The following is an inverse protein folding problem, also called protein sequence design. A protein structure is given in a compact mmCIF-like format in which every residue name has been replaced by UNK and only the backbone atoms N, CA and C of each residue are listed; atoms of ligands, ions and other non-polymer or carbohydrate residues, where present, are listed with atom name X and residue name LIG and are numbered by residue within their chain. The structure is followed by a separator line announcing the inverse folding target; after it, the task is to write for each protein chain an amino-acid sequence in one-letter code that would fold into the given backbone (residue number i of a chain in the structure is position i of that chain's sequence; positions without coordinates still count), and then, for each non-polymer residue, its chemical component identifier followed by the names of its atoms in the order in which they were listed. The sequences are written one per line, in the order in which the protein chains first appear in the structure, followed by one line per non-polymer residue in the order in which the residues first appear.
data_IF_510671838377
#
_entry.id   IF_510671838377
#
_cell.length_a   1.000
_cell.length_b   1.000
_cell.length_c   1.000
_cell.angle_alpha   90.00
_cell.angle_beta   90.00
_cell.angle_gamma   90.00
#
_symmetry.space_group_name_H-M   'P 1'
#
loop_
_entity.id
_entity.type
_entity.pdbx_description
1 polymer ?
#
# COMPACT_ATOMS: atom_id res chain seq x y z
N UNK A 1 -28.24 14.01 -28.68
CA UNK A 1 -27.89 15.21 -28.51
C UNK A 1 -28.14 15.75 -27.30
N UNK A 2 -27.23 15.56 -26.25
CA UNK A 2 -26.96 16.14 -24.84
C UNK A 2 -26.19 17.34 -24.72
N UNK A 3 -27.23 18.51 -24.81
CA UNK A 3 -26.57 19.76 -24.82
C UNK A 3 -27.25 20.31 -22.98
N UNK A 4 -26.75 20.98 -22.55
CA UNK A 4 -27.21 21.47 -21.38
C UNK A 4 -27.51 23.13 -21.74
N UNK A 5 -28.58 23.60 -21.62
CA UNK A 5 -29.18 24.92 -21.60
C UNK A 5 -28.82 25.84 -20.79
N UNK A 6 -27.87 26.91 -21.03
CA UNK A 6 -27.77 27.82 -20.42
C UNK A 6 -28.55 28.84 -20.12
N UNK A 7 -29.45 28.85 -18.56
CA UNK A 7 -30.77 29.68 -18.51
C UNK A 7 -30.69 30.90 -18.58
N UNK A 8 -29.32 31.34 -19.03
CA UNK A 8 -29.10 33.23 -18.70
C UNK A 8 -29.33 33.95 -20.35
N UNK A 9 -28.95 33.13 -20.78
CA UNK A 9 -28.16 33.11 -22.36
C UNK A 9 -28.75 32.41 -23.14
N UNK A 10 -29.76 31.35 -23.42
CA UNK A 10 -30.30 30.65 -24.05
C UNK A 10 -29.55 29.66 -25.46
N UNK A 11 -27.99 30.05 -25.03
CA UNK A 11 -26.98 28.87 -26.08
C UNK A 11 -26.94 28.06 -25.29
N UNK A 12 -27.39 27.10 -26.92
CA UNK A 12 -26.70 25.87 -26.01
C UNK A 12 -24.87 25.70 -26.07
N UNK A 13 -24.50 25.11 -25.30
CA UNK A 13 -23.18 24.66 -25.13
C UNK A 13 -23.04 23.55 -25.83
N UNK A 14 -22.19 23.22 -27.09
CA UNK A 14 -21.96 22.00 -27.00
C UNK A 14 -20.41 21.95 -26.47
N UNK A 15 -20.76 21.34 -25.12
CA UNK A 15 -19.77 20.28 -23.94
C UNK A 15 -19.17 19.68 -25.12
N UNK A 16 -17.84 19.76 -25.29
CA UNK A 16 -16.83 18.68 -26.22
C UNK A 16 -16.68 17.51 -24.88
N UNK A 17 -16.52 16.39 -24.85
CA UNK A 17 -16.69 15.65 -24.03
C UNK A 17 -14.76 15.68 -23.59
N UNK A 18 -14.61 15.85 -22.50
CA UNK A 18 -13.30 15.99 -22.03
C UNK A 18 -12.63 14.29 -22.08
N UNK A 19 -11.60 14.39 -22.57
CA UNK A 19 -10.68 12.75 -23.36
C UNK A 19 -10.95 12.54 -22.06
N UNK A 20 -10.97 10.86 -21.82
CA UNK A 20 -11.14 10.16 -20.92
C UNK A 20 -9.49 9.69 -21.12
N UNK A 21 -8.67 10.45 -20.12
CA UNK A 21 -7.72 10.15 -20.08
C UNK A 21 -7.27 8.51 -19.20
N UNK A 22 -6.56 7.81 -20.42
CA UNK A 22 -6.58 6.28 -19.71
C UNK A 22 -5.49 6.29 -18.83
N UNK A 23 -5.75 6.32 -17.08
CA UNK A 23 -4.95 6.46 -16.29
C UNK A 23 -4.21 4.89 -16.61
N UNK A 24 -3.18 4.58 -17.43
CA UNK A 24 -2.44 3.75 -17.34
C UNK A 24 -2.09 3.34 -15.48
N UNK A 25 -2.43 2.40 -15.05
CA UNK A 25 -1.53 1.66 -13.88
C UNK A 25 -0.07 1.66 -13.89
N UNK A 26 0.58 2.64 -13.31
CA UNK A 26 2.06 2.62 -13.50
C UNK A 26 2.60 0.84 -13.26
N UNK A 27 2.89 0.22 -14.56
CA UNK A 27 3.17 -0.87 -13.73
C UNK A 27 4.67 -0.69 -13.12
N UNK A 28 4.59 -1.36 -11.60
CA UNK A 28 5.40 -0.68 -11.48
C UNK A 28 7.04 -1.58 -11.34
N UNK A 29 8.24 -1.43 -11.60
CA UNK A 29 9.30 -2.36 -11.80
C UNK A 29 9.32 -3.43 -10.55
N UNK A 30 10.25 -4.37 -11.56
CA UNK A 30 10.14 -5.37 -10.60
C UNK A 30 11.81 -5.38 -9.37
N UNK A 31 11.70 -5.57 -8.67
CA UNK A 31 12.89 -5.21 -7.47
C UNK A 31 14.14 -6.27 -7.75
N UNK A 32 15.15 -5.62 -7.82
CA UNK A 32 16.08 -6.66 -8.03
C UNK A 32 17.00 -7.48 -6.60
N UNK A 33 17.55 -8.41 -6.76
CA UNK A 33 17.79 -9.34 -5.36
C UNK A 33 18.54 -8.48 -4.44
N UNK A 34 17.80 -8.31 -3.00
CA UNK A 34 18.24 -7.30 -2.06
C UNK A 34 17.82 -5.25 -2.30
N UNK A 35 16.42 -5.37 -3.33
CA UNK A 35 16.03 -4.42 -3.28
C UNK A 35 14.78 -4.42 -2.02
N UNK A 36 14.60 -3.85 -1.56
CA UNK A 36 12.89 -3.21 -0.65
C UNK A 36 12.42 -2.43 -0.83
N UNK A 37 11.01 -2.18 -1.28
CA UNK A 37 10.05 -1.38 -0.92
C UNK A 37 9.01 -1.20 -0.52
N UNK A 38 9.02 -0.43 0.39
CA UNK A 38 8.03 -0.16 1.50
C UNK A 38 6.57 0.47 0.60
N UNK A 39 5.38 0.18 1.23
CA UNK A 39 4.50 1.22 0.78
C UNK A 39 3.18 1.14 1.69
N UNK A 40 2.70 1.87 1.88
CA UNK A 40 1.23 2.45 2.73
C UNK A 40 0.31 1.35 2.39
N UNK A 41 -0.02 0.39 3.50
CA UNK A 41 -1.56 -0.45 3.78
C UNK A 41 -2.67 0.38 4.26
N UNK A 42 -3.52 0.26 3.40
CA UNK A 42 -4.89 0.99 4.36
C UNK A 42 -6.16 -0.40 4.79
N UNK A 43 -5.10 -1.29 5.04
CA UNK A 43 -6.45 -2.64 5.17
C UNK A 43 -6.51 -2.55 6.47
N UNK A 44 -7.12 -3.66 7.00
CA UNK A 44 -7.60 -4.29 8.12
C UNK A 44 -6.50 -5.41 8.83
N UNK A 45 -5.41 -5.68 8.33
CA UNK A 45 -4.69 -6.78 8.27
C UNK A 45 -4.00 -6.43 9.80
N UNK A 46 -3.30 -7.40 10.38
CA UNK A 46 -2.44 -7.40 11.34
C UNK A 46 -0.91 -7.20 10.92
N UNK A 47 -0.06 -6.67 12.12
CA UNK A 47 0.99 -6.94 11.31
C UNK A 47 1.65 -8.62 11.85
N UNK A 48 2.52 -9.28 10.43
CA UNK A 48 3.18 -10.38 10.23
C UNK A 48 3.92 -10.80 11.54
N UNK A 49 4.55 -9.82 11.78
CA UNK A 49 6.06 -10.06 12.85
C UNK A 49 5.36 -10.22 14.13
N UNK A 50 4.10 -9.04 14.64
CA UNK A 50 3.63 -9.31 16.35
C UNK A 50 3.12 -10.29 15.58
N UNK A 51 1.98 -10.99 15.00
CA UNK A 51 1.78 -12.50 14.76
C UNK A 51 2.51 -13.66 14.86
N UNK A 52 3.86 -13.27 14.40
CA UNK A 52 4.88 -14.46 14.83
C UNK A 52 5.58 -14.32 16.58
N UNK A 53 5.47 -13.20 16.78
CA UNK A 53 5.91 -13.17 17.92
C UNK A 53 4.61 -13.60 18.89
N UNK A 54 3.43 -13.52 19.15
CA UNK A 54 2.72 -14.36 19.81
C UNK A 54 2.61 -15.37 19.70
N UNK A 55 2.76 -16.49 18.28
CA UNK A 55 2.73 -18.04 18.22
C UNK A 55 4.02 -18.18 18.62
N UNK A 56 5.61 -17.35 18.93
CA UNK A 56 6.44 -18.04 19.75
C UNK A 56 6.48 -17.95 20.87
N UNK A 57 5.39 -16.80 21.64
CA UNK A 57 5.60 -16.71 23.21
C UNK A 57 4.44 -17.73 23.67
N UNK A 58 3.13 -18.06 22.42
CA UNK A 58 2.33 -19.36 23.21
C UNK A 58 3.22 -20.30 23.06
N UNK A 59 3.90 -20.71 22.59
CA UNK A 59 4.76 -22.50 21.93
C UNK A 59 5.51 -22.22 23.39
N UNK A 60 6.09 -20.76 23.86
CA UNK A 60 7.17 -20.81 24.92
C UNK A 60 6.55 -20.77 26.32
N UNK A 61 5.10 -20.64 25.96
CA UNK A 61 4.32 -20.76 27.68
C UNK A 61 4.73 -19.44 28.25
N UNK A 62 4.85 -18.42 28.02
CA UNK A 62 5.51 -17.20 28.15
C UNK A 62 4.32 -15.88 28.05
N UNK A 63 4.56 -14.54 28.73
CA UNK A 63 3.70 -13.45 28.20
C UNK A 63 3.54 -13.45 27.42
N UNK A 64 2.02 -13.95 26.37
CA UNK A 64 1.98 -13.01 25.02
C UNK A 64 1.68 -11.33 25.01
N UNK A 65 2.03 -10.93 23.44
CA UNK A 65 2.42 -9.48 23.57
C UNK A 65 1.29 -9.31 22.99
N UNK A 66 0.63 -8.21 23.13
CA UNK A 66 -0.43 -7.50 21.81
C UNK A 66 0.27 -7.36 20.36
N UNK A 67 -1.13 -7.33 19.38
CA UNK A 67 -0.56 -7.80 18.31
C UNK A 67 -0.93 -5.99 18.06
N UNK A 68 -0.16 -5.30 16.68
CA UNK A 68 -0.78 -4.48 15.91
C UNK A 68 -1.10 -4.38 14.47
N UNK A 69 -1.88 -3.61 14.15
CA UNK A 69 -2.37 -3.58 13.04
C UNK A 69 -1.52 -2.90 11.85
N UNK A 70 -1.35 -3.96 10.53
CA UNK A 70 -0.15 -3.63 9.49
C UNK A 70 -0.54 -2.01 8.87
N UNK A 71 0.33 -1.05 9.11
CA UNK A 71 0.32 -0.04 8.19
C UNK A 71 1.08 0.25 6.72
N UNK A 72 1.41 -0.51 7.20
CA UNK A 72 2.59 -0.88 5.51
C UNK A 72 2.79 -2.22 5.36
N UNK A 73 3.40 -2.33 4.05
CA UNK A 73 3.60 -3.76 3.47
C UNK A 73 5.16 -3.31 2.89
N UNK A 74 5.82 -4.70 3.27
CA UNK A 74 7.22 -4.67 2.68
C UNK A 74 7.23 -5.54 1.57
N UNK A 75 7.78 -5.21 0.30
CA UNK A 75 8.11 -5.85 -0.70
C UNK A 75 9.20 -6.52 -1.25
N UNK A 76 9.87 -7.49 -1.72
CA UNK A 76 11.17 -7.86 -1.61
C UNK A 76 11.20 -8.32 -3.01
N UNK A 77 12.12 -8.66 -3.65
CA UNK A 77 12.49 -9.81 -5.02
C UNK A 77 12.36 -11.44 -4.71
N UNK A 78 12.43 -11.70 -4.08
CA UNK A 78 12.28 -13.19 -3.50
C UNK A 78 11.16 -13.62 -2.61
N UNK A 79 10.93 -12.60 -2.22
CA UNK A 79 9.84 -12.60 -0.61
C UNK A 79 8.55 -12.44 -0.93
N UNK A 80 7.60 -13.46 -0.16
CA UNK A 80 5.96 -12.74 -0.57
C UNK A 80 5.93 -11.58 0.30
N UNK A 81 5.06 -10.65 0.05
CA UNK A 81 4.70 -9.51 0.55
C UNK A 81 4.40 -10.05 1.97
N UNK A 82 4.86 -8.85 2.53
CA UNK A 82 4.99 -8.87 4.54
C UNK A 82 4.24 -7.55 4.29
N UNK A 83 2.70 -7.59 5.88
CA UNK A 83 2.95 -6.17 6.61
C UNK A 83 3.09 -6.25 7.96
N UNK A 84 3.77 -5.27 7.71
CA UNK A 84 4.22 -4.58 8.79
C UNK A 84 3.49 -3.31 9.55
N UNK A 85 3.87 -3.57 11.00
CA UNK A 85 3.27 -2.04 11.99
C UNK A 85 4.55 -1.38 12.10
N UNK A 86 4.23 0.49 12.56
CA UNK A 86 5.20 1.08 12.39
C UNK A 86 6.77 0.55 12.46
N UNK A 87 6.36 0.22 14.38
CA UNK A 87 7.59 -0.01 15.06
C UNK A 87 8.65 -1.31 13.69
N UNK A 88 7.93 -2.30 13.56
CA UNK A 88 8.54 -3.57 12.75
C UNK A 88 8.91 -2.74 11.38
N UNK A 89 8.18 -2.03 10.86
CA UNK A 89 8.87 -1.35 9.64
C UNK A 89 10.02 -0.96 9.52
N UNK A 90 10.10 0.09 11.16
CA UNK A 90 11.64 1.03 11.19
C UNK A 90 12.28 0.14 11.29
N UNK A 91 11.92 -1.20 12.28
CA UNK A 91 13.37 -2.23 12.16
C UNK A 91 13.44 -2.50 11.32
N UNK A 92 13.00 -3.08 10.05
CA UNK A 92 13.60 -3.95 9.15
C UNK A 92 13.96 -2.77 8.29
N UNK A 93 13.70 -1.35 8.32
CA UNK A 93 13.94 -0.55 7.32
C UNK A 93 15.37 0.01 7.76
N UNK A 94 15.77 0.19 9.02
CA UNK A 94 17.17 0.26 9.03
C UNK A 94 18.04 -0.46 8.85
N UNK A 95 17.99 -1.84 8.65
CA UNK A 95 18.85 -2.61 7.69
C UNK A 95 18.74 -3.39 6.43
N UNK A 96 17.57 -2.87 6.27
CA UNK A 96 16.85 -2.62 4.42
C UNK A 96 17.71 -2.09 3.45
N UNK A 97 18.31 -2.35 2.23
CA UNK A 97 18.12 -1.34 1.07
C UNK A 97 17.24 -0.82 0.48
N UNK A 98 16.79 0.23 1.25
CA UNK A 98 15.38 0.74 0.30
C UNK A 98 15.90 1.24 -1.01
N UNK A 99 14.38 0.97 -2.33
CA UNK A 99 14.62 1.60 -3.32
C UNK A 99 13.30 2.92 -3.56
N UNK A 100 14.07 4.45 -3.59
CA UNK A 100 13.10 4.91 -3.30
C UNK A 100 12.26 4.73 -4.56
N UNK A 101 10.63 4.88 -4.84
CA UNK A 101 9.79 4.54 -5.74
C UNK A 101 9.07 6.32 -6.33
#
# INVERSE_FOLDING_TARGET
MNGQIDLFTGAVAELEPAPVVPVRRAVRPPLEPGQVRYASFGGQRDCDDCWQAQADAHAAGGKVPMRRRAGSTRETATSAKAYLCEPHKLDRQSTDKEVEV
#
